data_IF_927996306601
#
_entry.id   IF_927996306601
#
_cell.length_a   1.000
_cell.length_b   1.000
_cell.length_c   1.000
_cell.angle_alpha   90.00
_cell.angle_beta   90.00
_cell.angle_gamma   90.00
#
_symmetry.space_group_name_H-M   'P 1'
#
loop_
_entity.id
_entity.type
_entity.pdbx_description
1 polymer ?
#
# COMPACT_ATOMS: atom_id res chain seq x y z
N UNK A 1 13.40 -11.08 0.22
CA UNK A 1 12.20 -10.31 -0.86
C UNK A 1 12.75 -10.19 -1.79
N UNK A 2 11.61 -10.40 -3.02
CA UNK A 2 12.28 -10.32 -4.13
C UNK A 2 11.07 -8.82 -5.34
N UNK A 3 12.21 -8.24 -6.04
CA UNK A 3 11.55 -7.36 -6.63
C UNK A 3 11.71 -7.68 -7.86
N UNK A 4 11.13 -7.32 -9.03
CA UNK A 4 11.50 -7.10 -10.32
C UNK A 4 11.14 -5.79 -11.10
N UNK A 5 11.68 -5.15 -11.96
CA UNK A 5 11.23 -3.95 -12.39
C UNK A 5 11.61 -3.87 -13.79
N UNK A 6 10.43 -3.23 -14.64
CA UNK A 6 11.08 -3.65 -16.45
C UNK A 6 10.48 -1.96 -16.48
N UNK A 7 11.79 -1.58 -17.05
CA UNK A 7 11.55 -0.02 -17.72
C UNK A 7 11.85 0.00 -19.00
N UNK A 8 11.53 -0.45 -20.13
CA UNK A 8 11.49 -0.12 -21.44
C UNK A 8 12.00 1.36 -21.72
N UNK A 9 13.27 1.90 -22.24
CA UNK A 9 13.33 3.37 -22.05
C UNK A 9 13.41 3.88 -23.78
N UNK A 10 12.64 2.91 -24.68
CA UNK A 10 12.44 3.25 -25.70
C UNK A 10 11.13 2.82 -26.39
N UNK A 11 10.03 2.98 -25.09
CA UNK A 11 8.65 3.12 -25.59
C UNK A 11 8.34 4.09 -25.53
N UNK A 12 7.69 4.60 -26.91
CA UNK A 12 6.78 6.19 -27.03
C UNK A 12 6.00 6.73 -25.80
N UNK A 13 5.68 5.29 -24.91
CA UNK A 13 4.66 5.28 -23.90
C UNK A 13 5.34 5.32 -23.05
N UNK A 14 5.73 5.58 -21.52
CA UNK A 14 6.17 5.29 -20.70
C UNK A 14 6.00 4.67 -20.17
N UNK A 15 5.49 3.18 -20.36
CA UNK A 15 5.02 2.02 -19.92
C UNK A 15 6.24 1.67 -18.88
N UNK A 16 5.74 0.84 -17.80
CA UNK A 16 6.45 0.40 -17.07
C UNK A 16 6.00 -1.02 -16.24
N UNK A 17 6.55 -1.76 -16.04
CA UNK A 17 6.00 -2.73 -14.84
C UNK A 17 6.50 -3.21 -13.63
N UNK A 18 6.51 -3.38 -12.36
CA UNK A 18 7.04 -3.72 -11.24
C UNK A 18 5.86 -4.76 -10.66
N UNK A 19 7.21 -6.00 -10.27
CA UNK A 19 6.63 -7.01 -9.61
C UNK A 19 6.86 -7.40 -8.53
N UNK A 20 6.39 -8.10 -7.25
CA UNK A 20 7.47 -8.35 -6.34
C UNK A 20 6.55 -9.14 -4.99
N UNK A 21 7.12 -9.93 -3.80
CA UNK A 21 7.38 -10.88 -3.60
C UNK A 21 7.60 -10.46 -2.19
N UNK A 22 6.89 -9.87 -1.21
CA UNK A 22 7.82 -9.75 0.29
C UNK A 22 7.29 -11.52 1.34
N UNK A 23 8.10 -11.70 1.56
CA UNK A 23 7.84 -13.01 2.98
C UNK A 23 7.18 -12.53 4.31
N UNK A 24 7.11 -13.53 5.12
CA UNK A 24 6.61 -13.39 6.35
C UNK A 24 7.73 -12.28 7.15
N UNK A 25 7.30 -10.90 7.33
CA UNK A 25 7.50 -10.27 8.32
C UNK A 25 6.71 -9.14 9.43
N UNK A 26 7.47 -8.88 9.87
CA UNK A 26 6.42 -7.97 11.09
C UNK A 26 6.27 -6.59 10.64
N UNK A 27 5.25 -6.14 10.47
CA UNK A 27 4.92 -5.10 9.92
C UNK A 27 5.14 -3.70 10.51
N UNK A 28 5.48 -3.60 11.76
CA UNK A 28 6.28 -2.25 12.37
C UNK A 28 7.29 -1.91 11.59
N UNK A 29 8.13 -3.28 10.81
CA UNK A 29 9.17 -2.94 10.41
C UNK A 29 9.14 -1.91 9.06
N UNK A 30 7.80 -1.41 8.39
CA UNK A 30 7.64 -0.76 7.29
C UNK A 30 6.44 0.46 7.89
N UNK A 31 7.76 1.05 9.41
CA UNK A 31 6.82 2.62 9.61
C UNK A 31 7.85 3.51 9.14
N UNK A 32 9.22 3.00 9.02
CA UNK A 32 9.95 3.77 8.17
C UNK A 32 10.01 3.92 6.36
N UNK A 33 9.07 3.43 6.09
CA UNK A 33 8.64 3.89 5.03
C UNK A 33 7.10 4.48 5.01
N UNK A 34 6.13 3.82 5.69
CA UNK A 34 4.75 4.49 5.03
C UNK A 34 4.63 5.49 6.35
N UNK A 35 5.23 5.60 7.58
CA UNK A 35 4.81 7.34 8.14
C UNK A 35 5.22 8.94 7.19
N UNK A 36 6.45 8.67 6.78
CA UNK A 36 6.31 9.78 5.73
C UNK A 36 5.49 9.96 4.51
N UNK A 37 5.56 8.30 4.20
CA UNK A 37 4.69 8.13 2.93
C UNK A 37 3.31 8.82 2.58
N UNK A 38 2.58 8.19 3.62
CA UNK A 38 1.24 8.03 3.73
C UNK A 38 0.58 8.38 4.73
N UNK A 39 1.44 9.01 5.93
CA UNK A 39 1.13 10.05 7.33
C UNK A 39 -0.03 8.77 7.80
N UNK A 40 0.87 7.59 8.08
CA UNK A 40 0.15 6.60 9.35
C UNK A 40 1.23 5.81 9.22
N UNK A 41 1.01 4.99 10.69
CA UNK A 41 1.77 3.81 11.35
C UNK A 41 1.22 2.80 11.70
N UNK A 42 1.95 1.84 11.44
CA UNK A 42 1.33 0.27 12.21
C UNK A 42 1.99 0.27 13.41
N UNK A 43 0.41 -0.10 14.23
CA UNK A 43 1.30 -0.69 15.49
C UNK A 43 1.68 -2.00 16.09
N UNK A 44 0.78 -2.33 15.35
CA UNK A 44 1.00 -4.10 15.41
C UNK A 44 0.75 -4.99 13.98
N UNK A 45 1.06 -5.82 13.73
CA UNK A 45 1.09 -6.86 12.35
C UNK A 45 1.85 -7.55 12.05
N UNK A 46 1.24 -8.82 11.45
CA UNK A 46 2.07 -9.97 11.06
C UNK A 46 1.89 -10.12 9.60
N UNK A 47 3.05 -9.54 8.64
CA UNK A 47 2.75 -9.36 7.16
C UNK A 47 2.72 -11.49 7.02
N UNK A 48 1.64 -12.16 6.53
CA UNK A 48 2.46 -13.47 5.97
C UNK A 48 3.25 -14.05 4.33
N UNK A 49 2.58 -12.48 3.61
CA UNK A 49 2.93 -12.40 2.32
C UNK A 49 2.52 -11.10 1.63
N UNK A 50 3.09 -10.27 0.77
CA UNK A 50 2.56 -9.55 0.16
C UNK A 50 2.92 -9.49 -1.83
N UNK A 51 1.87 -10.00 -2.33
CA UNK A 51 2.92 -10.28 -4.01
C UNK A 51 2.13 -8.63 -4.69
N UNK A 52 2.40 -8.25 -5.63
CA UNK A 52 2.11 -7.33 -5.96
C UNK A 52 2.94 -7.93 -7.81
N UNK A 53 1.74 -7.44 -8.87
CA UNK A 53 2.09 -7.32 -10.01
C UNK A 53 1.34 -6.20 -10.87
N UNK A 54 2.21 -4.70 -10.18
CA UNK A 54 1.84 -3.63 -10.83
C UNK A 54 2.44 -2.89 -12.23
N UNK A 55 1.37 -2.43 -13.06
CA UNK A 55 1.93 -1.64 -14.42
C UNK A 55 1.53 -0.05 -14.58
N UNK A 56 1.98 0.71 -15.17
CA UNK A 56 1.46 1.99 -15.33
C UNK A 56 2.16 2.34 -16.67
N UNK A 57 1.63 3.48 -17.33
CA UNK A 57 2.12 4.61 -18.35
C UNK A 57 2.08 6.07 -17.89
N UNK A 58 1.66 6.75 -18.88
CA UNK A 58 1.56 8.09 -18.83
C UNK A 58 0.31 9.02 -18.15
N UNK A 59 -0.58 7.83 -17.86
CA UNK A 59 -2.01 8.32 -17.55
C UNK A 59 -2.46 7.34 -16.33
N UNK A 60 -1.98 6.60 -16.15
CA UNK A 60 -2.50 5.40 -14.71
C UNK A 60 -1.06 4.15 -14.31
N UNK A 61 -1.78 3.65 -12.83
CA UNK A 61 -1.05 2.78 -12.77
C UNK A 61 -2.39 1.91 -12.68
N UNK A 62 -2.16 0.39 -13.07
CA UNK A 62 -3.33 -0.54 -12.72
C UNK A 62 -2.11 -1.72 -11.97
N UNK A 63 -3.03 -2.69 -11.75
CA UNK A 63 -2.72 -4.21 -11.28
C UNK A 63 -3.48 -4.87 -10.35
N UNK A 64 -2.96 -6.05 -9.42
CA UNK A 64 -3.32 -6.71 -8.40
C UNK A 64 -2.45 -6.80 -7.31
N UNK A 65 -2.52 -6.53 -6.55
CA UNK A 65 -1.84 -6.47 -4.91
C UNK A 65 -2.77 -7.75 -3.95
N UNK A 66 -2.34 -8.81 -3.65
CA UNK A 66 -2.24 -9.75 -2.50
C UNK A 66 -1.92 -9.22 -1.14
N UNK A 67 -2.47 -8.93 -0.21
CA UNK A 67 -2.27 -8.78 1.12
C UNK A 67 -2.53 -9.64 1.63
N UNK A 68 -1.68 -10.73 2.59
CA UNK A 68 -1.82 -11.67 3.46
C UNK A 68 -1.51 -11.43 5.04
N UNK A 69 -2.42 -11.48 6.06
CA UNK A 69 -2.06 -10.37 7.21
C UNK A 69 -2.44 -10.92 8.12
N UNK A 70 -1.98 -11.07 9.21
CA UNK A 70 -2.69 -10.77 10.63
C UNK A 70 -2.64 -9.75 11.78
N UNK A 71 -3.37 -9.59 12.22
CA UNK A 71 -3.60 -8.61 13.66
C UNK A 71 -2.76 -7.14 13.48
N UNK A 72 -3.24 -6.77 12.18
CA UNK A 72 -2.47 -5.45 11.69
C UNK A 72 -3.77 -4.60 12.29
N UNK A 73 -2.97 -3.65 12.90
CA UNK A 73 -3.24 -2.21 13.50
C UNK A 73 -2.57 -1.13 12.84
N UNK A 74 -3.72 -0.07 12.60
CA UNK A 74 -2.55 1.28 11.61
C UNK A 74 -3.81 2.29 12.16
N UNK A 75 -2.85 3.57 12.80
CA UNK A 75 -3.04 4.60 12.81
C UNK A 75 -2.70 5.84 12.35
N UNK A 76 -3.65 6.69 11.80
CA UNK A 76 -3.54 7.79 11.13
C UNK A 76 -2.44 8.81 11.80
N UNK A 77 -1.37 9.41 11.16
CA UNK A 77 -0.77 10.38 11.77
C UNK A 77 -0.93 11.89 11.58
N UNK A 78 -0.92 12.94 12.06
CA UNK A 78 -1.05 14.50 11.56
C UNK A 78 0.54 14.99 11.94
N UNK A 79 0.97 15.58 11.39
CA UNK A 79 1.66 16.46 11.45
C UNK A 79 1.63 17.64 12.63
N UNK A 80 2.29 17.99 13.57
CA UNK A 80 2.12 18.19 14.45
C UNK A 80 2.96 19.97 14.21
N UNK A 81 2.87 20.94 15.23
CA UNK A 81 3.60 21.98 14.90
C UNK A 81 4.78 22.48 14.76
N UNK A 82 5.63 21.26 15.28
CA UNK A 82 7.17 21.81 15.00
C UNK A 82 7.61 20.61 13.88
N UNK A 83 6.77 19.81 12.81
CA UNK A 83 7.21 18.99 11.99
C UNK A 83 7.23 17.43 12.60
N UNK A 84 6.98 17.76 13.93
CA UNK A 84 7.04 16.05 14.64
C UNK A 84 5.93 15.58 14.19
N UNK A 85 5.81 13.85 13.66
CA UNK A 85 4.81 13.42 13.63
C UNK A 85 4.10 12.40 15.20
N UNK A 86 3.15 13.64 15.74
CA UNK A 86 2.67 13.10 16.80
C UNK A 86 1.08 12.68 16.68
N UNK A 87 0.76 11.67 17.20
CA UNK A 87 -0.46 10.38 17.53
C UNK A 87 -0.85 11.29 18.27
N UNK A 88 -2.42 11.96 17.90
CA UNK A 88 -3.48 12.89 18.85
C UNK A 88 -4.06 11.68 18.63
N UNK A 89 -4.24 11.89 20.53
CA UNK A 89 -5.17 10.13 21.35
C UNK A 89 -6.96 10.27 20.64
N UNK A 90 -7.10 11.11 19.59
CA UNK A 90 -8.74 11.11 19.72
C UNK A 90 -8.62 10.62 17.89
N UNK A 91 -7.61 10.86 17.34
CA UNK A 91 -7.99 10.05 15.65
C UNK A 91 -7.55 8.71 15.44
N UNK A 92 -7.33 7.84 16.42
CA UNK A 92 -6.74 6.17 16.38
C UNK A 92 -8.05 5.88 16.36
N UNK A 93 -8.99 6.24 16.75
CA UNK A 93 -10.58 5.27 16.91
C UNK A 93 -11.01 4.88 15.72
N UNK A 94 -11.22 5.80 14.93
CA UNK A 94 -11.42 5.76 13.55
C UNK A 94 -10.92 4.83 12.52
N UNK A 95 -9.74 5.08 12.42
CA UNK A 95 -8.16 3.59 11.22
C UNK A 95 -9.04 2.56 11.99
N UNK A 96 -9.08 2.09 12.77
CA UNK A 96 -9.47 0.46 13.21
C UNK A 96 -10.70 -0.11 13.30
N UNK A 97 -11.51 0.95 13.52
CA UNK A 97 -13.51 0.47 12.79
C UNK A 97 -13.09 0.36 11.42
N UNK A 98 -12.41 0.47 10.25
CA UNK A 98 -12.28 1.09 9.05
C UNK A 98 -11.60 -0.55 8.57
N UNK A 99 -10.38 -0.48 9.05
CA UNK A 99 -9.34 -1.33 8.94
C UNK A 99 -9.37 -2.86 9.33
N UNK A 100 -9.26 -3.93 8.60
CA UNK A 100 -9.86 -5.32 9.13
C UNK A 100 -8.22 -5.59 9.29
N UNK A 101 -8.27 -6.61 10.81
CA UNK A 101 -7.15 -7.21 11.41
C UNK A 101 -6.35 -8.34 10.55
N UNK A 102 -7.20 -9.24 9.75
CA UNK A 102 -6.77 -9.96 8.63
C UNK A 102 -7.26 -9.93 7.18
N UNK A 103 -6.48 -10.64 6.60
CA UNK A 103 -6.52 -11.42 5.88
C UNK A 103 -6.03 -12.61 5.49
N UNK A 104 -6.72 -13.80 4.62
CA UNK A 104 -7.86 -13.92 4.51
C UNK A 104 -9.08 -13.68 5.85
N UNK A 105 -9.99 -13.93 5.64
CA UNK A 105 -11.34 -13.38 6.77
C UNK A 105 -11.92 -14.74 6.57
N UNK A 106 -12.11 -16.01 7.59
CA UNK A 106 -12.32 -16.99 7.24
C UNK A 106 -11.96 -17.71 6.15
N UNK A 107 -13.11 -17.94 5.29
CA UNK A 107 -12.71 -18.69 4.03
C UNK A 107 -12.46 -17.59 2.79
N UNK A 108 -12.59 -16.12 2.84
CA UNK A 108 -12.34 -15.40 2.04
C UNK A 108 -11.23 -14.52 2.07
N UNK A 109 -10.60 -14.56 1.33
CA UNK A 109 -9.32 -13.53 0.32
C UNK A 109 -9.80 -12.67 -0.23
N UNK A 110 -9.50 -11.54 0.16
CA UNK A 110 -9.55 -9.88 -0.54
C UNK A 110 -7.90 -10.15 -1.06
N UNK A 111 -8.17 -9.55 -2.56
CA UNK A 111 -7.09 -8.72 -3.09
C UNK A 111 -7.47 -7.25 -3.50
N UNK A 112 -6.67 -6.61 -4.21
CA UNK A 112 -6.51 -5.11 -3.85
C UNK A 112 -6.37 -4.82 -5.91
N UNK A 113 -7.30 -4.85 -6.52
CA UNK A 113 -7.25 -4.08 -8.18
C UNK A 113 -7.05 -3.08 -8.01
N UNK A 114 -6.03 -2.70 -8.50
CA UNK A 114 -5.35 -1.37 -8.84
C UNK A 114 -5.45 -0.68 -9.82
N UNK A 115 -6.40 0.66 -9.82
CA UNK A 115 -6.56 1.65 -10.81
C UNK A 115 -6.20 3.07 -10.10
N UNK A 116 -4.98 3.49 -10.01
CA UNK A 116 -4.88 4.85 -9.71
C UNK A 116 -3.92 6.02 -10.80
N UNK A 117 -5.03 6.94 -10.88
CA UNK A 117 -4.59 7.79 -11.90
C UNK A 117 -3.15 8.57 -11.27
N UNK A 118 -2.54 8.91 -12.57
CA UNK A 118 -1.31 9.39 -12.78
C UNK A 118 -0.87 11.15 -12.57
N UNK A 119 -0.32 11.30 -11.35
CA UNK A 119 -0.27 12.82 -11.17
C UNK A 119 0.91 12.88 -12.46
N UNK A 120 1.19 13.64 -13.63
CA UNK A 120 2.09 13.94 -14.59
C UNK A 120 3.41 14.41 -14.47
N UNK A 121 2.93 15.30 -12.86
CA UNK A 121 4.02 16.32 -12.33
C UNK A 121 4.55 15.66 -11.32
N UNK A 122 4.62 14.36 -11.21
CA UNK A 122 5.55 13.39 -10.13
C UNK A 122 5.68 12.61 -10.74
N UNK A 123 7.08 12.11 -10.31
CA UNK A 123 7.63 10.84 -10.71
C UNK A 123 7.22 9.60 -11.08
N UNK A 124 7.78 8.76 -11.82
CA UNK A 124 7.56 7.04 -12.11
C UNK A 124 7.31 6.58 -10.54
N UNK A 125 8.16 6.86 -10.02
CA UNK A 125 8.41 6.12 -8.79
C UNK A 125 7.18 6.51 -7.91
N UNK A 126 6.05 7.61 -7.62
CA UNK A 126 5.14 8.33 -7.19
C UNK A 126 4.22 7.55 -7.65
N UNK A 127 3.84 7.68 -9.09
CA UNK A 127 2.88 6.66 -9.24
C UNK A 127 2.73 5.17 -8.85
N UNK A 128 3.78 4.64 -8.84
CA UNK A 128 4.20 2.93 -8.36
C UNK A 128 3.45 3.31 -7.32
N UNK A 129 4.81 3.58 -5.99
CA UNK A 129 3.99 3.52 -4.50
C UNK A 129 2.75 3.70 -4.16
N UNK A 130 2.60 5.26 -5.06
CA UNK A 130 0.67 5.01 -4.99
C UNK A 130 -0.17 3.84 -5.67
N UNK A 131 0.26 3.27 -6.15
CA UNK A 131 -0.46 2.31 -7.20
C UNK A 131 -0.65 1.14 -6.39
N UNK A 132 0.69 0.91 -5.82
CA UNK A 132 1.06 -0.22 -4.35
C UNK A 132 -0.15 -0.17 -3.26
N UNK A 133 -0.28 1.28 -2.65
CA UNK A 133 -0.68 1.55 -1.26
C UNK A 133 -1.79 1.78 -1.67
N UNK A 134 -2.71 2.08 -2.73
CA UNK A 134 -3.96 1.69 -3.11
C UNK A 134 -4.21 -0.35 -3.16
N UNK A 135 -3.88 -0.60 -3.59
CA UNK A 135 -3.43 -2.15 -3.48
C UNK A 135 -3.85 -2.66 -2.46
N UNK A 136 -3.09 -2.33 -1.68
CA UNK A 136 -2.67 -2.63 -0.37
C UNK A 136 -4.26 -1.99 0.74
N UNK A 137 -4.68 -0.87 0.49
CA UNK A 137 -5.77 -0.13 0.85
C UNK A 137 -6.69 -0.93 0.46
N UNK A 138 -7.70 -1.28 -0.75
CA UNK A 138 -8.43 -1.69 -0.95
C UNK A 138 -8.22 -3.54 -0.50
N UNK A 139 -7.22 -3.93 -0.28
CA UNK A 139 -7.55 -5.35 0.83
C UNK A 139 -7.71 -5.16 2.12
N UNK A 140 -7.23 -4.17 2.77
CA UNK A 140 -7.23 -4.24 4.00
C UNK A 140 -8.53 -3.37 4.32
N UNK A 141 -9.58 -2.73 3.63
CA UNK A 141 -10.97 -2.13 3.60
C UNK A 141 -11.67 -3.69 3.21
N UNK A 142 -11.86 -4.25 2.38
CA UNK A 142 -12.37 -5.43 2.27
C UNK A 142 -13.36 -5.10 1.04
N UNK A 143 -12.76 -3.92 0.34
CA UNK A 143 -14.05 -3.93 -0.69
C UNK A 143 -13.89 -4.85 -1.98
N UNK A 144 -15.00 -5.43 -1.81
CA UNK A 144 -15.14 -6.49 -3.05
C UNK A 144 -14.95 -5.45 -4.50
N UNK A 145 -14.03 -5.77 -5.32
CA UNK A 145 -14.53 -4.76 -6.64
C UNK A 145 -15.76 -5.14 -7.28
N UNK A 146 -16.71 -4.34 -7.21
CA UNK A 146 -17.79 -4.69 -8.47
C UNK A 146 -17.27 -4.10 -10.08
#
# INVERSE_FOLDING_TARGET
MSTRWRLPLSAGNKNFTATGTVKQMNATLLNQIIEPLAMASVKEGKIKKLDFNLSGNDYKGTGDVLFLYNDLNVEILKKGKDDELKTRDLISFFANKLVKNENPRGDETYTGKVDFERDIYKSFFNLLWKSLFDGVKKTVLGKKNK
#
